data_IF_176724887383
#
_entry.id   IF_176724887383
#
_cell.length_a   1.000
_cell.length_b   1.000
_cell.length_c   1.000
_cell.angle_alpha   90.00
_cell.angle_beta   90.00
_cell.angle_gamma   90.00
#
_symmetry.space_group_name_H-M   'P 1'
#
loop_
_entity.id
_entity.type
_entity.pdbx_description
1 polymer ?
#
# COMPACT_ATOMS: atom_id res chain seq x y z
N UNK A 1 13.03 -6.84 -21.62
CA UNK A 1 12.80 -5.45 -20.36
C UNK A 1 11.82 -4.82 -19.50
N UNK A 2 11.82 -5.32 -18.46
CA UNK A 2 10.43 -5.31 -17.82
C UNK A 2 10.40 -3.63 -17.52
N UNK A 3 9.87 -2.85 -18.11
CA UNK A 3 10.03 -1.84 -17.48
C UNK A 3 9.71 -1.22 -16.00
N UNK A 4 10.35 -0.95 -15.36
CA UNK A 4 10.53 -0.58 -13.73
C UNK A 4 9.68 0.96 -13.78
N UNK A 5 8.19 1.10 -14.31
CA UNK A 5 7.73 2.17 -14.17
C UNK A 5 7.63 2.40 -12.31
N UNK A 6 8.50 3.62 -11.75
CA UNK A 6 8.43 3.73 -10.83
C UNK A 6 7.15 5.00 -11.08
N UNK A 7 5.94 4.27 -10.65
CA UNK A 7 4.41 4.97 -10.46
C UNK A 7 4.31 5.21 -9.25
N UNK A 8 3.83 6.20 -9.05
CA UNK A 8 3.02 6.24 -7.50
C UNK A 8 2.29 5.54 -6.56
N UNK A 9 2.13 4.43 -7.43
CA UNK A 9 2.03 3.15 -7.07
C UNK A 9 3.16 2.60 -6.27
N UNK A 10 4.56 2.61 -6.54
CA UNK A 10 5.80 2.29 -6.14
C UNK A 10 6.01 2.40 -4.56
N UNK A 11 5.98 4.06 -4.30
CA UNK A 11 5.89 4.65 -3.66
C UNK A 11 5.34 4.10 -2.39
N UNK A 12 3.47 3.95 -2.89
CA UNK A 12 2.47 3.12 -1.85
C UNK A 12 3.09 1.80 -1.24
N UNK A 13 3.34 1.04 -2.07
CA UNK A 13 4.08 -0.48 -1.83
C UNK A 13 5.27 -0.35 -0.96
N UNK A 14 5.87 0.32 -1.16
CA UNK A 14 7.11 1.27 -0.19
C UNK A 14 6.74 1.46 1.20
N UNK A 15 5.68 2.44 1.04
CA UNK A 15 5.33 2.64 2.61
C UNK A 15 4.54 1.58 3.34
N UNK A 16 4.02 0.50 2.39
CA UNK A 16 3.23 -0.68 3.01
C UNK A 16 3.89 -2.15 3.40
N UNK A 17 5.71 -1.67 2.65
CA UNK A 17 6.36 -2.89 3.04
C UNK A 17 7.43 -2.27 4.51
N UNK A 18 6.86 -1.13 4.84
CA UNK A 18 7.08 -0.95 6.18
C UNK A 18 7.02 -1.87 6.68
N UNK A 19 7.27 -1.82 8.81
CA UNK A 19 7.10 -3.29 9.58
C UNK A 19 5.38 -2.19 10.21
N UNK A 20 5.81 -0.39 10.14
CA UNK A 20 4.97 -0.10 10.87
C UNK A 20 3.27 -0.41 9.48
N UNK A 21 3.65 -0.64 8.69
CA UNK A 21 2.73 -0.34 7.53
C UNK A 21 2.20 1.17 7.43
N UNK A 22 1.45 1.77 6.66
CA UNK A 22 0.97 2.77 6.40
C UNK A 22 -1.09 2.85 6.30
N UNK A 23 -1.61 3.61 7.24
CA UNK A 23 -2.72 4.09 7.04
C UNK A 23 -3.28 4.42 5.40
N UNK A 24 -4.84 4.59 5.29
CA UNK A 24 -5.13 5.36 3.66
C UNK A 24 -4.94 6.57 4.10
N UNK A 25 -5.11 7.11 5.18
CA UNK A 25 -4.98 8.76 5.44
C UNK A 25 -3.39 9.66 5.05
N UNK A 26 -2.41 8.21 5.49
CA UNK A 26 -0.74 8.56 5.52
C UNK A 26 -0.86 7.98 3.55
N UNK A 27 -1.20 7.40 3.35
CA UNK A 27 -1.06 6.69 1.89
C UNK A 27 -1.68 8.44 1.13
N UNK A 28 -2.73 8.74 1.87
CA UNK A 28 -3.30 9.97 0.50
C UNK A 28 -2.17 11.08 1.19
N UNK A 29 -1.82 11.38 2.23
CA UNK A 29 -0.99 12.66 2.80
C UNK A 29 0.49 12.31 2.03
N UNK A 30 1.45 11.19 1.95
CA UNK A 30 2.09 11.13 1.16
C UNK A 30 2.42 11.18 -0.40
N UNK A 31 0.84 10.74 -0.97
CA UNK A 31 0.92 10.81 -2.45
C UNK A 31 0.06 12.15 -2.97
N UNK A 32 -0.42 12.69 -1.58
CA UNK A 32 -1.43 13.39 -2.36
C UNK A 32 -2.79 13.30 -2.94
N UNK A 33 -3.14 11.56 -2.96
CA UNK A 33 -4.13 11.20 -3.44
C UNK A 33 -5.08 11.30 -2.73
N UNK A 34 -6.50 11.32 -3.22
CA UNK A 34 -8.10 10.82 -2.69
C UNK A 34 -8.33 9.87 -2.17
N UNK A 35 -9.03 9.39 -0.94
CA UNK A 35 -9.31 8.36 -0.53
C UNK A 35 -9.59 6.84 -1.88
N UNK A 36 -10.46 7.63 -2.46
CA UNK A 36 -10.56 6.62 -3.40
C UNK A 36 -9.48 6.20 -4.45
N UNK A 37 -8.70 6.81 -4.97
CA UNK A 37 -7.16 6.77 -5.21
C UNK A 37 -6.18 5.95 -5.05
N UNK A 38 -6.59 6.31 -3.40
CA UNK A 38 -5.55 4.95 -2.70
C UNK A 38 -6.26 3.73 -2.61
N UNK A 39 -8.02 3.63 -2.21
CA UNK A 39 -8.40 2.41 -2.67
C UNK A 39 -7.83 1.60 -4.14
N UNK A 40 -7.99 2.59 -4.86
CA UNK A 40 -7.74 1.65 -6.39
C UNK A 40 -6.40 0.86 -6.56
N UNK A 41 -5.66 1.95 -5.94
CA UNK A 41 -3.64 1.88 -5.86
C UNK A 41 -4.06 0.12 -5.36
N UNK A 42 -4.74 -0.32 -3.91
CA UNK A 42 -4.40 -0.92 -2.97
C UNK A 42 -5.12 -2.35 -3.53
N UNK A 43 -6.31 -1.87 -4.76
CA UNK A 43 -7.18 -2.92 -5.24
C UNK A 43 -5.89 -3.94 -6.53
N UNK A 44 -5.51 -2.71 -6.96
CA UNK A 44 -4.33 -3.18 -7.92
C UNK A 44 -2.96 -4.02 -7.66
N UNK A 45 -2.57 -3.43 -6.20
CA UNK A 45 -1.63 -4.17 -5.94
C UNK A 45 -1.62 -5.49 -5.40
N UNK A 46 -3.14 -5.89 -5.23
CA UNK A 46 -3.69 -7.26 -4.33
C UNK A 46 -3.86 -7.91 -5.95
N UNK A 47 -4.45 -7.56 -7.28
CA UNK A 47 -4.40 -8.16 -8.37
C UNK A 47 -2.84 -8.42 -9.20
N UNK A 48 -2.07 -7.75 -8.66
CA UNK A 48 -0.68 -7.97 -8.88
C UNK A 48 0.16 -9.32 -8.27
N UNK A 49 -0.66 -9.68 -7.48
CA UNK A 49 -0.36 -10.93 -6.40
C UNK A 49 0.46 -10.42 -5.32
N UNK A 50 0.21 -9.18 -4.85
CA UNK A 50 0.72 -8.35 -3.55
C UNK A 50 0.10 -8.63 -2.72
N UNK A 51 -0.13 -9.40 -1.44
CA UNK A 51 -0.80 -9.90 -0.26
C UNK A 51 -0.85 -8.54 1.03
N UNK A 52 -1.93 -7.66 0.81
CA UNK A 52 -2.23 -6.66 1.83
C UNK A 52 -3.27 -7.34 2.79
N UNK A 53 -2.48 -6.94 3.96
CA UNK A 53 -3.34 -7.00 5.27
C UNK A 53 -3.95 -6.12 5.61
N UNK A 54 -4.89 -6.09 6.21
CA UNK A 54 -5.75 -5.14 6.86
C UNK A 54 -5.93 -4.78 8.23
N UNK A 55 -4.96 -4.28 9.15
CA UNK A 55 -4.92 -4.05 10.64
C UNK A 55 -5.99 -3.46 11.16
N UNK A 56 -6.72 -3.58 11.67
CA UNK A 56 -7.29 -2.64 12.47
C UNK A 56 -6.60 -2.38 13.97
N UNK A 57 -6.95 -1.02 13.88
CA UNK A 57 -5.84 -0.21 15.14
C UNK A 57 -6.82 -0.65 16.90
N UNK A 58 -6.11 -1.41 16.93
CA UNK A 58 -7.01 -1.20 18.86
C UNK A 58 -7.51 -0.34 19.44
N UNK A 59 -7.36 1.07 19.26
CA UNK A 59 -7.76 2.01 19.48
C UNK A 59 -8.80 2.26 18.86
N UNK A 60 -10.50 2.90 19.64
CA UNK A 60 -11.18 3.50 19.01
C UNK A 60 -11.37 4.46 18.19
N UNK A 61 -11.79 4.47 16.70
CA UNK A 61 -11.52 5.80 16.43
C UNK A 61 -9.93 6.03 15.66
N UNK A 62 -8.87 4.96 15.64
CA UNK A 62 -7.96 4.92 14.62
C UNK A 62 -8.06 4.13 13.58
N UNK A 63 -7.51 4.84 12.53
CA UNK A 63 -7.41 4.27 11.11
C UNK A 63 -6.61 3.51 11.21
N UNK A 64 -7.65 2.09 10.26
CA UNK A 64 -6.72 0.45 9.56
C UNK A 64 -5.65 0.82 9.29
N UNK A 65 -4.63 0.16 9.46
CA UNK A 65 -2.94 0.55 9.42
C UNK A 65 -3.10 -0.85 7.88
N UNK A 66 -2.79 -0.66 6.70
CA UNK A 66 -2.26 -1.79 5.59
C UNK A 66 -1.02 -1.72 5.50
N UNK A 67 -0.61 -3.50 6.26
CA UNK A 67 0.82 -4.20 5.68
C UNK A 67 0.99 -4.82 4.52
N UNK A 68 1.70 -4.79 3.73
CA UNK A 68 2.28 -5.88 2.97
C UNK A 68 3.12 -6.67 3.09
N UNK A 69 2.57 -7.70 3.26
CA UNK A 69 2.77 -9.07 3.69
C UNK A 69 3.66 -10.42 2.70
N UNK A 70 3.21 -9.94 1.74
CA UNK A 70 3.75 -10.51 0.63
C UNK A 70 4.15 -10.28 -0.71
N UNK A 71 4.71 -9.51 -1.06
CA UNK A 71 5.19 -8.86 -2.44
C UNK A 71 6.19 -9.71 -3.62
N UNK A 72 5.13 -10.11 -4.84
CA UNK A 72 6.00 -10.75 -5.38
C UNK A 72 6.80 -9.53 -6.05
N UNK A 73 7.81 -9.08 -5.75
CA UNK A 73 8.82 -8.70 -6.21
C UNK A 73 9.74 -9.88 -6.47
N UNK A 74 9.34 -10.53 -7.52
CA UNK A 74 10.41 -11.81 -7.84
C UNK A 74 11.65 -10.91 -8.39
N UNK A 75 12.70 -10.34 -7.87
CA UNK A 75 14.09 -9.65 -8.56
C UNK A 75 14.91 -10.67 -8.90
N UNK A 76 14.78 -11.32 -9.22
CA UNK A 76 15.93 -12.24 -9.62
C UNK A 76 16.24 -12.66 -11.41
#
# INVERSE_FOLDING_TARGET
MPKTKHTKTDRVQALLRRPTGASLADICKTTGWQQHSARAALSMLRKKGATIERRASDKPGAPATYHLVADMDGGA
#
